data_IF_676221961279
#
_entry.id   IF_676221961279
#
_cell.length_a   1.000
_cell.length_b   1.000
_cell.length_c   1.000
_cell.angle_alpha   90.00
_cell.angle_beta   90.00
_cell.angle_gamma   90.00
#
_symmetry.space_group_name_H-M   'P 1'
#
loop_
_entity.id
_entity.type
_entity.pdbx_description
1 polymer ?
#
# COMPACT_ATOMS: atom_id res chain seq x y z
N UNK A 1 -4.97 -42.17 55.60
CA UNK A 1 -4.80 -41.25 54.20
C UNK A 1 -4.56 -41.36 53.09
N UNK A 2 -6.30 -41.84 52.83
CA UNK A 2 -6.60 -42.53 51.20
C UNK A 2 -6.13 -40.97 49.80
N UNK A 3 -5.36 -41.13 49.92
CA UNK A 3 -5.41 -40.05 48.61
C UNK A 3 -6.16 -40.49 47.32
N UNK A 4 -7.05 -40.23 46.87
CA UNK A 4 -8.15 -40.87 46.23
C UNK A 4 -7.52 -40.06 45.29
N UNK A 5 -6.65 -40.31 43.91
CA UNK A 5 -6.65 -39.35 43.15
C UNK A 5 -7.65 -39.61 41.71
N UNK A 6 -8.33 -38.12 41.69
CA UNK A 6 -9.37 -38.33 40.68
C UNK A 6 -9.19 -37.69 39.52
N UNK A 7 -7.79 -38.19 39.27
CA UNK A 7 -7.21 -37.49 38.27
C UNK A 7 -7.40 -38.36 36.64
N UNK A 8 -7.98 -39.40 36.85
CA UNK A 8 -7.70 -40.56 35.59
C UNK A 8 -8.93 -41.20 35.39
N UNK A 9 -10.37 -40.79 35.74
CA UNK A 9 -11.96 -41.01 35.16
C UNK A 9 -11.68 -41.53 33.68
N UNK A 10 -11.83 -39.90 32.57
CA UNK A 10 -12.17 -39.73 31.82
C UNK A 10 -10.58 -40.61 30.83
N UNK A 11 -9.25 -40.62 31.35
CA UNK A 11 -7.72 -41.30 30.63
C UNK A 11 -8.46 -42.98 30.58
N UNK A 12 -8.94 -43.23 31.79
CA UNK A 12 -9.09 -44.85 32.22
C UNK A 12 -10.52 -45.27 30.98
N UNK A 13 -11.74 -44.76 31.28
CA UNK A 13 -12.89 -44.66 30.33
C UNK A 13 -11.97 -44.89 29.03
N UNK A 14 -11.34 -43.68 28.11
CA UNK A 14 -10.93 -43.47 27.04
C UNK A 14 -9.88 -45.32 26.76
N UNK A 15 -9.08 -45.78 27.71
CA UNK A 15 -8.21 -46.53 27.73
C UNK A 15 -8.98 -47.83 28.14
N UNK A 16 -9.93 -48.17 28.48
CA UNK A 16 -10.93 -49.10 28.12
C UNK A 16 -11.35 -49.69 27.09
N UNK A 17 -12.27 -48.40 26.80
CA UNK A 17 -12.89 -48.18 25.50
C UNK A 17 -12.12 -48.52 23.89
N UNK A 18 -10.90 -48.44 23.98
CA UNK A 18 -9.61 -48.38 22.93
C UNK A 18 -9.48 -49.97 22.97
N UNK A 19 -9.35 -50.30 24.62
CA UNK A 19 -8.71 -51.85 24.50
C UNK A 19 -9.09 -52.98 24.36
N UNK A 20 -10.92 -52.46 24.36
CA UNK A 20 -11.91 -53.78 23.53
C UNK A 20 -11.80 -54.46 22.48
N UNK A 21 -11.40 -55.41 22.72
CA UNK A 21 -10.64 -56.59 21.37
C UNK A 21 -11.81 -56.86 20.28
N UNK A 22 -13.27 -56.57 20.53
CA UNK A 22 -14.22 -57.54 19.77
C UNK A 22 -13.90 -56.79 18.67
N UNK A 23 -13.70 -57.01 17.94
CA UNK A 23 -14.22 -56.82 16.27
C UNK A 23 -15.25 -56.50 15.49
N UNK A 24 -16.44 -57.01 16.74
CA UNK A 24 -17.74 -56.57 16.06
C UNK A 24 -17.94 -55.32 16.94
N UNK A 25 -17.42 -54.53 17.41
CA UNK A 25 -17.65 -53.53 18.46
C UNK A 25 -18.40 -51.78 17.45
N UNK A 26 -19.18 -51.79 17.26
CA UNK A 26 -19.76 -50.72 16.24
C UNK A 26 -19.51 -49.41 16.89
N UNK A 27 -19.16 -49.47 18.39
CA UNK A 27 -19.04 -48.20 19.34
C UNK A 27 -18.22 -47.74 18.78
N UNK A 28 -16.88 -48.64 18.92
CA UNK A 28 -15.33 -48.29 19.06
C UNK A 28 -15.18 -47.73 17.46
N UNK A 29 -16.09 -48.11 16.32
CA UNK A 29 -15.70 -47.81 15.17
C UNK A 29 -16.22 -45.70 14.77
N UNK A 30 -17.70 -45.82 15.87
CA UNK A 30 -18.16 -44.71 15.96
C UNK A 30 -17.41 -43.36 16.61
N UNK A 31 -16.62 -43.88 17.60
CA UNK A 31 -15.68 -42.86 18.76
C UNK A 31 -14.73 -42.55 17.66
N UNK A 32 -13.99 -43.42 16.82
CA UNK A 32 -12.65 -42.89 16.02
C UNK A 32 -13.24 -41.77 15.00
N UNK A 33 -14.45 -42.22 14.37
CA UNK A 33 -15.04 -41.36 13.61
C UNK A 33 -15.47 -39.44 13.73
N UNK A 34 -16.07 -40.00 15.47
CA UNK A 34 -16.55 -38.85 16.06
C UNK A 34 -14.94 -37.94 16.63
N UNK A 35 -13.48 -38.69 16.72
CA UNK A 35 -12.54 -38.07 17.27
C UNK A 35 -11.96 -37.57 15.76
N UNK A 36 -12.01 -37.80 14.75
CA UNK A 36 -11.30 -37.77 13.34
C UNK A 36 -12.34 -36.39 13.30
N UNK A 37 -13.79 -36.43 12.74
CA UNK A 37 -14.66 -35.01 12.79
C UNK A 37 -14.11 -34.19 13.23
N UNK A 38 -14.22 -34.41 15.06
CA UNK A 38 -13.52 -33.27 15.51
C UNK A 38 -12.25 -32.79 15.11
N UNK A 39 -10.66 -33.15 15.24
CA UNK A 39 -10.00 -33.20 15.12
C UNK A 39 -10.02 -32.53 13.68
N UNK A 40 -10.41 -32.66 12.72
CA UNK A 40 -10.49 -32.34 11.23
C UNK A 40 -11.08 -30.43 11.31
N UNK A 41 -12.34 -31.20 11.86
CA UNK A 41 -13.00 -29.42 12.53
C UNK A 41 -11.99 -28.42 13.17
N UNK A 42 -11.23 -28.91 13.79
CA UNK A 42 -10.34 -28.37 14.45
C UNK A 42 -9.00 -27.59 14.08
N UNK A 43 -8.88 -28.39 12.93
CA UNK A 43 -7.73 -28.69 12.26
C UNK A 43 -7.62 -27.52 11.37
N UNK A 44 -8.95 -27.65 10.45
CA UNK A 44 -9.77 -26.78 8.87
C UNK A 44 -9.67 -25.40 9.72
N UNK A 45 -10.28 -25.05 10.93
CA UNK A 45 -10.43 -24.10 11.93
C UNK A 45 -8.95 -23.06 11.77
N UNK A 46 -7.91 -23.59 12.31
CA UNK A 46 -7.17 -23.21 12.98
C UNK A 46 -5.59 -22.72 11.33
N UNK A 47 -6.20 -23.87 10.50
CA UNK A 47 -5.34 -23.20 8.83
C UNK A 47 -6.21 -22.27 8.40
N UNK A 48 -7.77 -21.97 8.66
CA UNK A 48 -8.59 -20.95 8.33
C UNK A 48 -7.64 -19.33 8.77
N UNK A 49 -7.75 -19.82 10.79
CA UNK A 49 -7.06 -18.58 10.84
C UNK A 49 -5.69 -18.12 10.56
N UNK A 50 -5.06 -19.15 10.22
CA UNK A 50 -3.39 -19.30 9.99
C UNK A 50 -3.09 -18.39 8.53
N UNK A 51 -4.27 -18.73 7.74
CA UNK A 51 -4.02 -18.09 6.18
C UNK A 51 -4.71 -17.13 6.23
N UNK A 52 -5.80 -16.88 7.15
CA UNK A 52 -6.78 -15.10 7.70
C UNK A 52 -5.53 -14.20 7.89
N UNK A 53 -5.08 -14.18 9.13
CA UNK A 53 -3.56 -13.97 9.68
C UNK A 53 -2.18 -13.56 8.48
N UNK A 54 -1.49 -14.33 7.57
CA UNK A 54 -0.55 -14.37 7.08
C UNK A 54 -1.04 -13.48 6.02
N UNK A 55 -2.57 -13.58 5.27
CA UNK A 55 -2.94 -12.57 4.61
C UNK A 55 -2.74 -11.25 4.90
N UNK A 56 -3.36 -11.02 5.74
CA UNK A 56 -3.09 -9.70 6.70
C UNK A 56 -2.01 -9.22 6.66
N UNK A 57 -0.88 -10.03 7.05
CA UNK A 57 -0.01 -9.32 7.48
C UNK A 57 0.50 -8.90 5.83
N UNK A 58 0.44 -10.00 4.75
CA UNK A 58 1.37 -9.63 3.73
C UNK A 58 0.65 -8.25 3.24
N UNK A 59 -0.91 -8.36 3.08
CA UNK A 59 -1.12 -7.02 2.07
C UNK A 59 -0.62 -5.15 3.55
N UNK A 60 -0.88 -5.85 4.69
CA UNK A 60 0.09 -4.80 5.94
C UNK A 60 1.00 -4.27 4.95
N UNK A 61 2.46 -5.46 5.07
CA UNK A 61 3.24 -4.78 4.76
C UNK A 61 3.72 -4.42 3.41
N UNK A 62 2.49 -4.71 2.50
CA UNK A 62 2.51 -4.56 0.74
C UNK A 62 2.19 -2.89 1.34
N UNK A 63 0.80 -2.70 1.27
CA UNK A 63 0.73 -1.08 1.98
C UNK A 63 1.58 -0.30 2.62
N UNK A 64 2.50 -0.98 3.40
CA UNK A 64 3.40 -0.09 4.00
C UNK A 64 4.81 0.40 3.20
N UNK A 65 4.80 -0.77 2.54
CA UNK A 65 6.01 -0.63 1.87
C UNK A 65 6.10 0.37 0.49
N UNK A 66 4.80 0.13 0.07
CA UNK A 66 4.20 1.30 -1.29
C UNK A 66 4.03 2.84 -1.03
N UNK A 67 3.10 3.29 0.42
CA UNK A 67 2.91 4.37 0.39
C UNK A 67 3.40 4.63 1.89
N UNK A 68 3.36 6.14 2.33
CA UNK A 68 3.68 6.61 3.52
C UNK A 68 3.05 6.67 4.15
N UNK A 69 3.10 6.37 5.53
CA UNK A 69 2.77 6.51 7.27
C UNK A 69 1.45 7.90 6.88
N UNK A 70 2.07 9.13 6.37
CA UNK A 70 1.37 10.10 6.51
C UNK A 70 1.33 10.53 4.88
N UNK A 71 0.42 11.41 5.06
CA UNK A 71 0.40 12.23 3.57
C UNK A 71 -0.28 13.43 3.85
N UNK A 72 0.59 14.58 4.00
CA UNK A 72 0.11 16.35 3.27
C UNK A 72 0.06 16.56 1.95
N UNK A 73 -1.07 17.07 1.75
CA UNK A 73 -2.07 18.17 1.03
C UNK A 73 -2.91 19.64 1.06
N UNK A 74 -2.83 19.63 0.10
CA UNK A 74 -4.22 20.79 0.36
C UNK A 74 -5.59 20.00 0.32
N UNK A 75 -6.44 20.99 1.05
CA UNK A 75 -7.75 20.54 1.04
C UNK A 75 -8.67 19.79 0.01
N UNK A 76 -8.42 20.85 -0.61
CA UNK A 76 -8.96 20.54 -2.06
C UNK A 76 -8.99 19.44 -2.98
N UNK A 77 -7.35 19.21 -3.17
CA UNK A 77 -6.67 17.82 -3.75
C UNK A 77 -7.21 16.66 -2.64
N UNK A 78 -7.63 16.41 -1.03
CA UNK A 78 -8.05 15.54 -0.78
C UNK A 78 -9.15 14.86 -1.15
N UNK A 79 -10.22 16.51 -1.29
CA UNK A 79 -12.11 16.01 -2.00
C UNK A 79 -11.86 15.42 -2.70
N UNK A 80 -10.77 15.59 -4.17
CA UNK A 80 -10.89 15.27 -5.38
C UNK A 80 -10.17 13.65 -5.82
N UNK A 81 -9.43 13.20 -4.66
CA UNK A 81 -8.88 12.24 -4.33
C UNK A 81 -7.34 12.29 -5.09
N UNK A 82 -7.26 13.75 -5.87
CA UNK A 82 -5.74 13.69 -6.89
C UNK A 82 -5.12 15.32 -6.84
N UNK A 83 -3.97 15.12 -6.42
CA UNK A 83 -3.50 16.04 -5.75
C UNK A 83 -3.06 17.42 -7.43
N UNK A 84 -4.42 17.88 -7.44
CA UNK A 84 -4.42 19.29 -8.28
C UNK A 84 -3.18 20.68 -8.19
N UNK A 85 -3.38 20.52 -6.75
CA UNK A 85 -2.73 22.37 -6.42
C UNK A 85 -1.13 22.02 -6.02
N UNK A 86 -0.67 23.05 -5.71
CA UNK A 86 0.41 22.90 -4.99
C UNK A 86 0.41 23.41 -3.88
N UNK A 87 1.09 23.13 -2.70
CA UNK A 87 1.30 23.35 -1.20
C UNK A 87 1.60 25.10 -1.41
N UNK A 88 1.30 25.92 -0.71
CA UNK A 88 1.86 27.11 -0.68
C UNK A 88 2.75 27.32 1.19
N UNK A 89 3.97 27.88 0.94
CA UNK A 89 4.76 28.26 1.65
C UNK A 89 5.55 26.55 2.26
N UNK A 90 5.78 25.70 1.41
CA UNK A 90 6.53 24.64 1.49
C UNK A 90 7.31 24.66 2.70
N UNK A 91 8.14 26.06 2.57
CA UNK A 91 9.54 26.03 4.06
C UNK A 91 8.63 26.03 5.23
N UNK A 92 7.87 26.54 5.78
CA UNK A 92 6.95 26.84 6.29
C UNK A 92 6.44 25.49 7.37
N UNK A 93 5.68 24.74 5.97
CA UNK A 93 5.01 23.58 6.71
C UNK A 93 6.18 22.65 7.29
N UNK A 94 7.49 22.67 6.13
CA UNK A 94 8.78 21.56 6.49
C UNK A 94 9.09 22.21 7.58
N UNK A 95 8.76 23.52 8.58
CA UNK A 95 9.14 23.62 9.52
C UNK A 95 8.83 23.05 10.80
N UNK A 96 7.32 23.40 10.58
CA UNK A 96 6.71 22.57 11.43
C UNK A 96 6.29 21.22 11.89
N UNK A 97 6.57 20.29 10.67
CA UNK A 97 6.46 18.94 10.28
C UNK A 97 8.12 18.55 10.98
N UNK A 98 8.79 19.03 11.18
CA UNK A 98 10.12 18.92 11.80
C UNK A 98 10.42 19.18 13.33
N UNK A 99 9.85 20.54 13.46
CA UNK A 99 9.51 20.76 14.73
C UNK A 99 8.70 19.40 15.91
N UNK A 100 7.66 19.00 15.26
CA UNK A 100 7.09 17.84 15.64
C UNK A 100 7.85 16.87 16.09
N UNK A 101 8.56 16.29 15.24
CA UNK A 101 9.25 15.05 14.77
C UNK A 101 10.85 15.11 14.38
N UNK A 102 11.68 14.78 15.34
CA UNK A 102 12.89 14.60 15.03
C UNK A 102 13.43 13.39 14.08
N UNK A 103 13.02 12.41 13.65
CA UNK A 103 12.64 11.09 13.03
C UNK A 103 12.49 10.72 11.76
N UNK A 104 11.89 11.54 10.61
CA UNK A 104 10.85 11.81 9.96
C UNK A 104 11.63 11.48 8.57
N UNK A 105 11.54 10.91 7.58
CA UNK A 105 11.72 10.74 6.20
C UNK A 105 10.67 11.66 5.62
N UNK A 106 10.83 12.65 5.09
CA UNK A 106 9.94 13.52 3.98
C UNK A 106 10.22 13.88 2.96
N UNK A 107 9.57 13.26 2.41
CA UNK A 107 9.51 13.41 0.65
C UNK A 107 8.37 14.07 0.02
N UNK A 108 9.02 14.71 -1.36
CA UNK A 108 8.06 15.82 -1.88
C UNK A 108 8.15 15.22 -3.33
N UNK A 109 6.29 15.37 -3.48
CA UNK A 109 5.99 14.84 -5.23
C UNK A 109 4.92 15.62 -5.77
N UNK A 110 4.29 15.39 -7.07
CA UNK A 110 3.67 16.27 -7.69
C UNK A 110 2.67 14.96 -8.21
N UNK A 111 1.69 15.02 -8.28
CA UNK A 111 0.62 13.76 -9.02
C UNK A 111 -0.54 14.16 -9.62
N UNK A 112 -0.05 14.38 -11.11
CA UNK A 112 -1.50 15.05 -11.85
C UNK A 112 -1.67 13.72 -12.61
N UNK A 113 -3.16 14.27 -13.10
CA UNK A 113 -3.99 13.01 -13.79
C UNK A 113 -3.19 13.21 -15.26
N UNK A 114 -3.20 12.30 -15.75
CA UNK A 114 -2.51 11.98 -17.55
C UNK A 114 -3.17 11.27 -18.05
N UNK A 115 -3.32 11.36 -19.28
CA UNK A 115 -3.72 10.23 -20.26
C UNK A 115 -2.12 9.46 -20.79
N UNK A 116 -1.45 8.06 -21.02
CA UNK A 116 -0.65 7.43 -21.73
C UNK A 116 -1.00 7.45 -22.51
N UNK A 117 -0.35 7.09 -24.22
CA UNK A 117 -0.82 6.72 -25.21
C UNK A 117 0.40 5.81 -26.05
N UNK A 118 0.23 4.74 -26.36
CA UNK A 118 1.19 3.87 -27.29
C UNK A 118 0.37 3.27 -28.35
N UNK A 119 0.64 3.44 -29.89
CA UNK A 119 -0.19 2.52 -30.91
C UNK A 119 -1.81 3.07 -31.13
N UNK A 120 -2.57 3.95 -30.46
CA UNK A 120 -3.61 4.38 -30.45
C UNK A 120 -4.44 4.22 -29.85
N UNK A 121 -3.75 3.68 -29.08
CA UNK A 121 -4.34 2.89 -27.07
C UNK A 121 -3.92 4.11 -26.38
N UNK A 122 -5.11 3.96 -25.37
CA UNK A 122 -5.31 5.06 -24.51
C UNK A 122 -4.97 4.57 -23.28
N UNK A 123 -4.77 5.10 -22.01
CA UNK A 123 -5.04 4.96 -20.50
C UNK A 123 -5.26 6.22 -19.55
N UNK A 124 -5.86 5.63 -18.85
CA UNK A 124 -5.73 7.09 -18.01
C UNK A 124 -5.30 6.98 -16.52
N UNK A 125 -4.49 7.64 -16.32
CA UNK A 125 -3.20 7.53 -14.93
C UNK A 125 -3.24 8.36 -14.10
N UNK A 126 -2.23 8.16 -13.32
CA UNK A 126 -2.07 9.64 -12.48
C UNK A 126 -0.20 9.36 -12.39
N UNK A 127 0.10 10.49 -13.07
CA UNK A 127 1.83 10.78 -12.46
C UNK A 127 2.03 11.02 -12.14
N UNK A 128 2.91 10.21 -10.84
CA UNK A 128 3.88 10.31 -9.54
C UNK A 128 5.13 11.13 -10.18
N UNK A 129 5.01 12.31 -10.18
CA UNK A 129 6.81 12.84 -9.93
C UNK A 129 7.15 13.14 -8.98
N UNK A 130 8.30 12.42 -8.68
CA UNK A 130 8.81 12.33 -7.32
C UNK A 130 10.37 13.39 -6.95
N UNK A 131 10.47 14.10 -6.31
CA UNK A 131 11.93 14.76 -6.38
C UNK A 131 13.19 14.03 -6.26
N UNK A 132 14.04 14.90 -6.76
CA UNK A 132 15.47 14.22 -7.18
C UNK A 132 15.94 13.29 -5.93
N UNK A 133 15.94 13.81 -4.53
CA UNK A 133 16.01 13.38 -3.34
C UNK A 133 15.12 12.21 -2.77
N UNK A 134 13.91 11.22 -3.36
CA UNK A 134 13.32 10.59 -3.48
C UNK A 134 13.69 9.20 -3.47
N UNK A 135 13.62 8.64 -2.21
CA UNK A 135 14.01 7.29 -1.96
C UNK A 135 13.03 6.00 -2.62
N UNK A 136 13.79 5.24 -4.17
CA UNK A 136 13.57 4.21 -4.56
C UNK A 136 13.40 2.91 -4.06
N UNK A 137 14.19 3.19 -2.99
CA UNK A 137 14.66 1.88 -2.70
C UNK A 137 13.49 0.28 -2.25
N UNK A 138 12.30 0.94 -1.77
CA UNK A 138 11.00 0.40 -1.56
C UNK A 138 10.40 0.03 -3.21
N UNK A 139 10.42 0.93 -3.69
CA UNK A 139 10.07 0.33 -5.25
C UNK A 139 10.84 -0.71 -6.10
N UNK A 140 12.26 -0.38 -5.97
CA UNK A 140 13.07 -1.58 -6.05
C UNK A 140 13.11 -2.85 -6.12
N UNK A 141 12.34 -3.10 -5.07
CA UNK A 141 11.66 -4.83 -4.29
C UNK A 141 10.46 -5.04 -5.71
N UNK A 142 9.87 -3.87 -6.29
CA UNK A 142 9.12 -4.51 -7.00
C UNK A 142 9.67 -5.22 -8.50
N UNK A 143 10.73 -4.55 -9.09
CA UNK A 143 11.41 -4.50 -10.21
C UNK A 143 12.17 -5.68 -10.20
N UNK A 144 12.00 -6.58 -11.43
CA UNK A 144 12.27 -8.06 -11.93
C UNK A 144 13.79 -7.68 -12.17
N UNK A 145 13.57 -6.90 -13.06
CA UNK A 145 15.14 -7.18 -14.44
C UNK A 145 16.20 -6.30 -13.94
N UNK A 146 15.95 -5.30 -13.04
CA UNK A 146 17.22 -4.35 -12.73
C UNK A 146 16.80 -3.71 -11.90
N UNK A 147 18.36 -3.45 -10.93
CA UNK A 147 17.56 -2.32 -9.88
C UNK A 147 17.79 -0.81 -10.50
N UNK A 148 16.99 0.19 -10.00
CA UNK A 148 17.11 1.57 -10.07
C UNK A 148 18.02 2.22 -9.30
N UNK A 149 19.56 2.36 -9.97
CA UNK A 149 20.46 2.74 -9.03
C UNK A 149 20.57 4.02 -9.55
N UNK A 150 20.21 4.96 -10.71
CA UNK A 150 20.35 6.36 -10.96
C UNK A 150 18.52 7.29 -10.65
N UNK A 151 19.28 8.41 -10.35
CA UNK A 151 17.89 9.50 -10.57
C UNK A 151 17.20 9.24 -11.71
N UNK A 152 16.16 9.15 -11.64
CA UNK A 152 14.92 9.46 -13.27
C UNK A 152 15.35 10.84 -13.46
N UNK A 153 15.60 10.71 -15.08
CA UNK A 153 15.84 11.80 -15.65
C UNK A 153 14.32 12.47 -15.95
N UNK A 154 14.67 14.03 -16.56
CA UNK A 154 13.07 14.35 -16.86
C UNK A 154 12.21 13.73 -17.61
N UNK A 155 12.72 12.88 -18.67
CA UNK A 155 12.09 12.08 -19.55
C UNK A 155 12.01 10.23 -19.69
N UNK A 156 12.37 10.14 -18.27
CA UNK A 156 12.00 8.99 -18.14
C UNK A 156 11.18 8.73 -17.08
N UNK A 157 10.75 7.75 -17.46
CA UNK A 157 9.34 6.94 -16.52
C UNK A 157 9.78 5.74 -16.04
N UNK A 158 8.84 5.36 -15.13
CA UNK A 158 8.67 3.60 -14.30
C UNK A 158 7.11 3.47 -14.77
N UNK A 159 6.51 2.40 -15.19
CA UNK A 159 5.53 1.84 -15.14
C UNK A 159 5.30 0.86 -14.62
N UNK A 160 3.88 0.52 -14.63
CA UNK A 160 3.66 -1.07 -14.04
C UNK A 160 3.70 -2.04 -14.96
N UNK A 161 3.34 -3.47 -14.45
CA UNK A 161 3.41 -3.96 -15.62
C UNK A 161 2.07 -4.40 -16.00
N UNK A 162 1.09 -4.20 -15.25
CA UNK A 162 -0.24 -3.76 -16.04
C UNK A 162 -0.40 -2.83 -16.80
N UNK A 163 -0.13 -2.15 -16.69
CA UNK A 163 -0.21 -0.38 -17.76
C UNK A 163 0.95 -1.14 -18.89
N UNK A 164 2.05 -1.64 -18.94
CA UNK A 164 2.51 -1.83 -20.19
C UNK A 164 1.91 -3.31 -20.82
N UNK A 165 1.53 -4.34 -20.27
CA UNK A 165 0.91 -4.99 -20.75
C UNK A 165 -0.70 -4.73 -21.74
N UNK A 166 -1.69 -3.69 -21.29
CA UNK A 166 -2.61 -3.30 -21.45
C UNK A 166 -2.41 -2.21 -22.69
N UNK A 167 -0.76 -1.60 -22.64
CA UNK A 167 -0.74 -0.85 -24.03
C UNK A 167 0.52 -1.21 -24.85
N UNK A 168 0.55 -2.69 -24.95
CA UNK A 168 1.83 -3.60 -25.32
C UNK A 168 3.33 -2.74 -25.20
N UNK A 169 3.67 -2.03 -23.87
CA UNK A 169 4.54 -1.34 -23.80
C UNK A 169 5.85 -2.48 -23.56
N UNK A 170 7.12 -2.22 -23.48
CA UNK A 170 8.43 -2.75 -23.07
C UNK A 170 9.24 -2.13 -22.49
N UNK A 171 10.75 -2.10 -21.65
CA UNK A 171 11.05 -1.29 -21.46
C UNK A 171 12.45 -0.52 -23.05
N UNK A 172 12.46 0.66 -22.68
CA UNK A 172 13.07 1.33 -23.74
C UNK A 172 12.27 2.15 -24.72
N UNK A 173 11.04 1.67 -24.52
CA UNK A 173 10.08 1.84 -25.58
C UNK A 173 9.57 3.71 -25.03
N UNK A 174 9.50 4.59 -26.45
CA UNK A 174 8.96 5.75 -25.94
C UNK A 174 7.57 5.66 -26.52
N UNK A 175 7.02 6.65 -25.48
CA UNK A 175 5.42 6.38 -25.71
C UNK A 175 5.07 8.40 -24.90
N UNK A 176 3.74 8.51 -25.45
CA UNK A 176 2.95 9.73 -25.10
C UNK A 176 2.23 10.16 -24.06
N UNK A 177 2.72 11.28 -23.25
CA UNK A 177 1.61 11.64 -22.40
C UNK A 177 1.29 13.27 -22.79
N UNK A 178 -0.04 13.08 -22.39
CA UNK A 178 -1.11 14.29 -22.64
C UNK A 178 -1.51 14.43 -20.82
N UNK A 179 -1.12 15.65 -20.85
CA UNK A 179 -1.89 16.70 -19.46
C UNK A 179 -2.20 17.87 -19.66
N UNK A 180 -3.15 17.91 -18.98
CA UNK A 180 -4.36 18.98 -19.09
C UNK A 180 -3.85 20.04 -17.53
N UNK A 181 -3.35 20.95 -18.39
CA UNK A 181 -2.60 21.90 -17.52
C UNK A 181 -3.49 23.42 -17.12
N UNK A 182 -5.09 23.10 -18.06
CA UNK A 182 -6.32 24.52 -17.03
C UNK A 182 -7.40 23.67 -17.49
N UNK A 183 -8.34 23.94 -17.31
CA UNK A 183 -9.53 23.79 -17.35
C UNK A 183 -10.03 24.43 -18.93
N UNK A 184 -9.42 25.53 -19.09
CA UNK A 184 -10.03 26.46 -20.58
C UNK A 184 -9.24 26.02 -21.63
N UNK A 185 -7.99 25.43 -21.13
CA UNK A 185 -7.30 24.81 -22.68
C UNK A 185 -7.61 23.88 -23.72
N UNK A 186 -8.31 23.92 -24.66
CA UNK A 186 -8.62 23.06 -25.37
C UNK A 186 -7.37 21.56 -25.61
N UNK A 187 -6.53 22.27 -25.81
CA UNK A 187 -5.40 21.18 -26.41
C UNK A 187 -4.57 21.20 -25.55
N UNK A 188 -4.56 19.74 -25.45
CA UNK A 188 -3.56 18.90 -23.85
C UNK A 188 -1.90 19.02 -24.17
N UNK A 189 -1.49 19.55 -23.05
CA UNK A 189 0.40 19.81 -23.36
C UNK A 189 0.74 18.22 -23.50
N UNK A 190 1.64 18.07 -24.27
CA UNK A 190 2.35 16.55 -25.00
C UNK A 190 3.05 16.22 -24.81
N UNK A 191 3.85 15.26 -24.20
CA UNK A 191 5.37 14.96 -24.10
C UNK A 191 5.60 13.43 -24.28
N UNK A 192 6.78 13.64 -24.79
CA UNK A 192 7.03 12.00 -25.11
C UNK A 192 7.93 11.55 -23.80
N UNK A 193 7.76 10.39 -23.36
CA UNK A 193 9.10 9.89 -22.18
C UNK A 193 9.12 8.51 -22.92
N UNK A 194 10.54 8.06 -22.27
CA UNK A 194 11.25 6.53 -22.81
C UNK A 194 10.53 5.73 -21.14
N UNK A 195 10.23 4.69 -20.92
CA UNK A 195 10.12 3.76 -20.03
C UNK A 195 11.45 3.41 -19.52
N UNK A 196 11.70 3.43 -18.60
CA UNK A 196 13.16 2.90 -17.89
C UNK A 196 13.59 1.62 -17.81
N UNK A 197 11.91 1.65 -16.35
CA UNK A 197 11.93 0.05 -15.98
C UNK A 197 10.04 -0.13 -15.66
N UNK A 198 10.06 -1.42 -15.44
CA UNK A 198 8.53 -1.82 -15.16
C UNK A 198 8.32 -2.22 -13.84
N UNK A 199 7.73 -2.05 -12.71
CA UNK A 199 7.37 -2.58 -11.48
C UNK A 199 6.29 -3.43 -11.43
N UNK A 200 6.45 -4.62 -10.84
CA UNK A 200 5.26 -5.27 -10.46
C UNK A 200 4.90 -5.32 -8.91
N UNK A 201 4.18 -4.85 -8.47
CA UNK A 201 3.61 -4.68 -7.05
C UNK A 201 3.09 -5.56 -6.32
N UNK A 202 1.85 -6.38 -7.47
CA UNK A 202 0.83 -7.37 -7.17
C UNK A 202 -0.15 -6.14 -6.14
N UNK A 203 -0.20 -4.85 -6.36
CA UNK A 203 -0.82 -4.51 -5.65
C UNK A 203 -1.76 -3.35 -6.79
N UNK A 204 -3.32 -3.90 -7.05
CA UNK A 204 -3.95 -3.28 -8.02
C UNK A 204 -4.35 -2.08 -8.05
N UNK A 205 -4.14 -1.28 -6.88
CA UNK A 205 -4.26 -0.03 -6.91
C UNK A 205 -3.97 1.17 -7.33
N UNK A 206 -2.53 0.63 -7.16
CA UNK A 206 -1.54 1.07 -7.22
C UNK A 206 -0.81 0.84 -8.46
N UNK A 207 -0.71 -0.44 -9.27
CA UNK A 207 -0.55 -0.92 -10.24
C UNK A 207 -1.52 -0.15 -11.49
N UNK A 208 -2.74 -0.05 -11.05
CA UNK A 208 -3.72 0.06 -12.26
C UNK A 208 -3.74 1.65 -12.85
N UNK A 209 -3.12 2.22 -11.66
CA UNK A 209 -3.32 3.95 -11.74
C UNK A 209 -2.30 5.08 -11.18
N UNK A 210 -1.28 4.18 -10.90
CA UNK A 210 0.19 4.88 -11.08
C UNK A 210 1.25 4.65 -12.65
N UNK A 211 2.07 5.82 -12.62
CA UNK A 211 3.04 5.84 -13.03
C UNK A 211 4.40 6.74 -12.48
N UNK A 212 5.66 6.72 -12.56
CA UNK A 212 6.57 7.53 -11.89
C UNK A 212 7.37 8.15 -12.70
N UNK A 213 7.61 8.88 -12.27
CA UNK A 213 8.65 10.18 -13.17
C UNK A 213 9.16 10.93 -12.12
N UNK A 214 10.18 12.17 -12.83
CA UNK A 214 10.92 13.21 -12.06
C UNK A 214 9.63 14.25 -11.88
N UNK A 215 9.88 15.36 -10.54
CA UNK A 215 8.66 15.72 -10.38
C UNK A 215 8.91 17.11 -11.28
N UNK A 216 10.49 17.32 -11.58
CA UNK A 216 10.94 18.58 -12.47
C UNK A 216 10.32 18.55 -13.33
N UNK A 217 9.89 17.66 -14.31
CA UNK A 217 9.07 17.25 -15.59
C UNK A 217 7.89 17.78 -15.35
N UNK A 218 7.05 17.29 -14.61
CA UNK A 218 5.47 18.27 -14.03
C UNK A 218 5.96 19.71 -13.66
N UNK A 219 7.08 20.10 -13.06
CA UNK A 219 7.19 21.74 -12.34
C UNK A 219 7.41 22.30 -14.14
N UNK A 220 7.64 22.01 -14.82
CA UNK A 220 8.07 22.66 -16.41
C UNK A 220 7.33 22.90 -17.04
N UNK A 221 6.24 21.31 -17.11
CA UNK A 221 4.75 21.57 -17.68
C UNK A 221 4.01 22.42 -17.05
N UNK A 222 3.30 22.51 -16.02
CA UNK A 222 2.34 23.19 -15.35
C UNK A 222 3.09 24.90 -14.74
N UNK A 223 4.28 25.28 -14.89
CA UNK A 223 5.21 26.41 -14.79
C UNK A 223 4.96 26.57 -13.25
N UNK A 224 5.19 25.90 -12.32
CA UNK A 224 5.42 26.07 -10.67
C UNK A 224 7.21 25.78 -10.62
N UNK A 225 7.63 26.42 -9.78
CA UNK A 225 8.67 26.46 -9.45
C UNK A 225 9.65 25.30 -8.77
N UNK A 226 10.85 25.02 -9.30
CA UNK A 226 11.30 23.97 -8.52
C UNK A 226 11.18 23.41 -7.06
N UNK A 227 10.95 24.40 -6.58
CA UNK A 227 9.96 23.61 -4.91
C UNK A 227 9.02 23.66 -5.00
N UNK A 228 8.05 23.78 -5.74
CA UNK A 228 6.68 23.83 -6.15
C UNK A 228 6.04 22.15 -5.82
N UNK A 229 5.51 21.69 -5.12
CA UNK A 229 5.30 20.41 -4.95
C UNK A 229 3.24 20.19 -4.58
N UNK A 230 2.90 19.27 -4.91
CA UNK A 230 1.86 19.04 -4.66
C UNK A 230 1.32 17.84 -3.11
N UNK A 231 2.39 17.22 -2.64
CA UNK A 231 1.75 16.39 -1.86
C UNK A 231 3.41 16.18 -1.16
N UNK A 232 3.34 16.11 0.39
CA UNK A 232 4.81 15.74 1.19
C UNK A 232 4.13 14.21 1.40
N UNK A 233 4.81 13.42 1.47
CA UNK A 233 4.89 12.12 1.99
C UNK A 233 6.02 12.17 3.23
N UNK A 234 5.10 11.68 4.46
CA UNK A 234 6.04 11.31 5.57
C UNK A 234 6.06 9.96 6.06
N UNK A 235 7.41 9.82 6.31
CA UNK A 235 7.27 8.40 6.72
C UNK A 235 8.41 8.03 8.34
N UNK A 236 7.73 7.73 8.99
CA UNK A 236 8.44 7.18 10.04
C UNK A 236 9.94 6.20 10.07
N UNK A 237 10.97 6.39 10.49
CA UNK A 237 12.22 5.52 10.18
C UNK A 237 12.21 3.66 10.96
N UNK A 238 11.60 4.38 12.38
CA UNK A 238 11.31 3.21 13.10
C UNK A 238 9.57 2.83 12.69
N UNK A 239 9.40 1.39 12.37
CA UNK A 239 7.79 0.95 11.84
C UNK A 239 7.07 1.72 12.82
N UNK A 240 6.46 2.91 13.19
CA UNK A 240 5.70 3.70 14.52
C UNK A 240 4.53 2.60 14.43
N UNK A 241 4.52 2.85 16.11
CA UNK A 241 2.98 1.66 16.14
C UNK A 241 2.16 2.90 15.74
N UNK A 242 0.23 2.08 15.65
CA UNK A 242 -0.39 2.54 14.99
C UNK A 242 -0.87 3.96 16.02
N UNK A 243 -0.83 3.84 17.06
CA UNK A 243 -0.89 4.90 18.14
C UNK A 243 -0.07 6.07 17.99
N UNK A 244 1.49 6.33 17.56
CA UNK A 244 2.64 6.81 16.93
C UNK A 244 2.05 7.76 16.06
N UNK A 245 1.36 7.16 14.81
CA UNK A 245 0.48 7.83 13.96
C UNK A 245 -0.49 8.56 14.30
N UNK A 246 -1.76 8.24 15.06
CA UNK A 246 -2.82 8.74 15.48
C UNK A 246 -2.42 10.57 16.50
N UNK A 247 -1.50 10.16 16.93
CA UNK A 247 -0.62 11.50 17.80
C UNK A 247 -0.07 12.54 16.95
N UNK A 248 0.40 11.45 15.91
CA UNK A 248 1.47 12.55 14.84
C UNK A 248 0.10 13.94 14.14
N UNK A 249 -0.96 12.72 13.61
CA UNK A 249 -2.25 13.12 13.25
C UNK A 249 -2.50 14.53 13.99
N UNK A 250 -2.93 14.48 15.55
CA UNK A 250 -3.22 15.59 16.45
C UNK A 250 -2.19 17.07 16.17
N UNK A 251 -0.96 16.55 16.24
CA UNK A 251 -0.25 16.98 16.29
C UNK A 251 0.01 18.52 14.62
N UNK A 252 -0.02 17.80 14.06
CA UNK A 252 -0.12 18.17 12.62
C UNK A 252 -1.35 18.46 12.09
N UNK A 253 -2.38 18.67 13.50
CA UNK A 253 -3.54 19.20 13.02
C UNK A 253 -3.94 20.96 12.83
N UNK A 254 -2.45 21.21 13.50
CA UNK A 254 -2.26 22.77 13.36
C UNK A 254 -2.17 23.60 11.91
N UNK A 255 -1.63 22.52 10.73
CA UNK A 255 -1.83 22.50 9.34
C UNK A 255 -2.51 22.75 8.76
N UNK A 256 -3.94 22.40 9.52
CA UNK A 256 -5.45 22.29 8.88
C UNK A 256 -5.52 24.00 8.66
N UNK A 257 -5.20 24.79 9.58
CA UNK A 257 -5.54 26.42 9.96
C UNK A 257 -5.05 26.82 8.20
N UNK A 258 -4.30 25.85 7.51
CA UNK A 258 -3.08 26.74 6.14
C UNK A 258 -3.54 25.60 5.46
N UNK A 259 -5.36 25.01 5.39
CA UNK A 259 -5.95 24.86 3.93
C UNK A 259 -5.51 23.54 3.53
N UNK A 260 -4.58 23.11 4.50
CA UNK A 260 -4.01 21.49 4.51
C UNK A 260 -4.50 20.76 5.13
N UNK A 261 -4.44 19.54 4.37
CA UNK A 261 -5.02 18.45 4.72
C UNK A 261 -3.98 17.14 5.33
N UNK A 262 -4.17 16.79 6.64
CA UNK A 262 -3.68 15.20 6.93
C UNK A 262 -3.85 14.29 6.88
N UNK A 263 -3.39 12.96 6.01
CA UNK A 263 -4.26 11.57 6.28
C UNK A 263 -3.08 10.99 6.28
N UNK A 264 -3.21 9.60 7.19
CA UNK A 264 -3.15 8.49 6.98
C UNK A 264 -3.14 7.81 6.38
N UNK A 265 -2.31 6.29 6.27
CA UNK A 265 -2.04 5.40 5.56
C UNK A 265 -3.59 4.26 6.06
N UNK A 266 -3.63 4.47 6.96
CA UNK A 266 -4.89 3.93 7.55
C UNK A 266 -6.16 4.48 6.86
N UNK A 267 -6.50 5.59 7.30
CA UNK A 267 -7.43 6.16 6.87
C UNK A 267 -7.93 5.87 5.54
N UNK A 268 -6.93 5.93 4.40
CA UNK A 268 -6.70 5.83 3.36
C UNK A 268 -7.34 4.51 2.81
N UNK A 269 -6.61 3.30 3.45
CA UNK A 269 -7.20 1.99 2.89
C UNK A 269 -8.29 1.45 4.61
N UNK A 270 -8.62 2.12 5.15
CA UNK A 270 -9.97 1.62 6.42
C UNK A 270 -10.56 0.74 6.15
N UNK A 271 -11.58 0.63 4.75
CA UNK A 271 -12.57 -0.07 3.74
C UNK A 271 -11.73 -1.61 3.98
N UNK A 272 -10.26 -1.45 3.45
CA UNK A 272 -9.68 -2.80 3.10
C UNK A 272 -8.80 -3.18 4.64
N UNK A 273 -8.66 -2.34 5.40
CA UNK A 273 -8.26 -3.08 7.00
C UNK A 273 -9.09 -3.56 7.81
N UNK A 274 -10.17 -2.54 7.67
CA UNK A 274 -11.93 -3.32 8.35
C UNK A 274 -12.29 -4.29 7.95
N UNK A 275 -12.65 -4.72 6.27
CA UNK A 275 -12.83 -5.80 6.02
C UNK A 275 -12.22 -7.00 6.59
N UNK A 276 -10.97 -6.87 7.00
CA UNK A 276 -10.17 -8.24 7.27
C UNK A 276 -9.98 -8.23 8.59
N UNK A 277 -10.64 -7.29 9.65
CA UNK A 277 -10.92 -7.74 10.88
C UNK A 277 -12.25 -8.78 11.41
N UNK A 278 -13.29 -8.06 10.28
CA UNK A 278 -14.48 -8.75 10.02
C UNK A 278 -14.22 -10.41 10.09
N UNK A 279 -13.50 -10.74 9.03
CA UNK A 279 -13.08 -12.15 8.37
C UNK A 279 -12.57 -12.70 9.29
N UNK A 280 -11.76 -12.43 10.96
CA UNK A 280 -11.43 -13.16 11.82
C UNK A 280 -11.96 -12.91 12.80
N UNK A 281 -13.07 -12.95 12.93
CA UNK A 281 -14.09 -12.61 14.07
C UNK A 281 -15.62 -13.42 13.33
N UNK A 282 -15.39 -14.00 12.29
CA UNK A 282 -16.58 -14.92 11.83
C UNK A 282 -15.74 -16.33 11.90
#
# INVERSE_FOLDING_TARGET
MIKISVLNLPLFIYNKLKSSSDKSNISSRIIKIAIFSVFLGVFISLCSISIGKGLQISIKDKLYSLNPDLVVSTYENNLRGIATEKINNIDEVNFQIRDAYQYLKIEYLIEKPTLISKNNSFESVIFKGISSGYDLENLNKFITNSKISDKLFNNEIIISRRIADKLDIEEGDDITLYFQTSNNQRIPNVRSYSVKHIFDSDFPDFDNNYLIGNAQSLQSIFKWGSNDYSIIEISFNNKAKIFDIESSIRELKSLEKNNLSVKSITTKYENILVGFQFLILT
#
